data_IF_192903090066
#
_entry.id   IF_192903090066
#
_cell.length_a   1.000
_cell.length_b   1.000
_cell.length_c   1.000
_cell.angle_alpha   90.00
_cell.angle_beta   90.00
_cell.angle_gamma   90.00
#
_symmetry.space_group_name_H-M   'P 1'
#
loop_
_entity.id
_entity.type
_entity.pdbx_description
1 polymer ?
#
# COMPACT_ATOMS: atom_id res chain seq x y z
N UNK A 1 -18.75 2.19 19.31
CA UNK A 1 -19.07 1.44 18.04
C UNK A 1 -18.64 0.45 17.90
N UNK A 2 -18.26 -0.60 17.84
CA UNK A 2 -17.21 -1.38 17.21
C UNK A 2 -17.39 -1.83 15.74
N UNK A 3 -16.68 -2.20 15.47
CA UNK A 3 -17.20 -2.78 13.62
C UNK A 3 -17.75 -4.25 13.27
N UNK A 4 -18.55 -4.77 13.05
CA UNK A 4 -19.23 -6.22 12.88
C UNK A 4 -17.74 -6.73 12.43
N UNK A 5 -18.40 -8.18 12.76
CA UNK A 5 -16.97 -9.40 12.39
C UNK A 5 -16.89 -9.25 10.93
N UNK A 6 -17.87 -9.34 9.92
CA UNK A 6 -17.70 -9.78 9.08
C UNK A 6 -17.30 -8.31 7.83
N UNK A 7 -17.42 -6.84 8.27
CA UNK A 7 -16.71 -5.79 8.23
C UNK A 7 -15.29 -5.90 8.26
N UNK A 8 -14.83 -6.59 9.59
CA UNK A 8 -13.15 -6.55 10.14
C UNK A 8 -12.73 -7.76 8.98
N UNK A 9 -13.61 -8.65 8.24
CA UNK A 9 -12.95 -9.55 7.13
C UNK A 9 -12.62 -8.85 6.09
N UNK A 10 -13.71 -8.03 5.16
CA UNK A 10 -13.95 -7.54 4.48
C UNK A 10 -12.99 -6.24 4.17
N UNK A 11 -12.52 -5.56 5.07
CA UNK A 11 -11.64 -4.40 5.33
C UNK A 11 -10.12 -4.71 5.00
N UNK A 12 -9.78 -5.84 5.91
CA UNK A 12 -8.52 -6.69 5.92
C UNK A 12 -8.38 -7.75 4.80
N UNK A 13 -9.57 -8.49 3.51
CA UNK A 13 -9.19 -8.72 2.40
C UNK A 13 -9.17 -7.54 1.43
N UNK A 14 -9.91 -6.66 1.54
CA UNK A 14 -10.18 -5.65 0.33
C UNK A 14 -8.45 -5.15 0.33
N UNK A 15 -7.96 -4.74 1.91
CA UNK A 15 -6.92 -4.26 1.87
C UNK A 15 -5.77 -5.36 1.35
N UNK A 16 -5.85 -6.41 1.54
CA UNK A 16 -4.89 -7.66 1.09
C UNK A 16 -4.47 -7.54 -0.08
N UNK A 17 -5.56 -8.13 -0.63
CA UNK A 17 -5.94 -7.67 -2.26
C UNK A 17 -5.41 -6.58 -3.26
N UNK A 18 -5.73 -5.53 -2.55
CA UNK A 18 -5.32 -4.27 -3.43
C UNK A 18 -3.69 -4.10 -2.80
N UNK A 19 -2.83 -4.67 -2.11
CA UNK A 19 -1.29 -4.56 -2.07
C UNK A 19 -0.65 -5.45 -3.38
N UNK A 20 -1.39 -7.18 -3.35
CA UNK A 20 -1.09 -7.94 -4.08
C UNK A 20 -1.83 -7.59 -5.77
N UNK A 21 -2.58 -6.96 -5.50
CA UNK A 21 -2.71 -6.57 -7.35
C UNK A 21 -1.66 -5.45 -7.63
N UNK A 22 -1.62 -4.52 -6.87
CA UNK A 22 -0.20 -3.17 -7.27
C UNK A 22 0.88 -4.17 -7.45
N UNK A 23 1.30 -5.06 -6.66
CA UNK A 23 2.37 -5.88 -6.77
C UNK A 23 2.40 -6.63 -8.46
N UNK A 24 1.23 -7.60 -8.70
CA UNK A 24 0.71 -7.79 -9.30
C UNK A 24 0.96 -7.10 -10.68
N UNK A 25 0.72 -6.26 -10.89
CA UNK A 25 1.04 -4.96 -11.77
C UNK A 25 2.44 -4.59 -11.88
N UNK A 26 3.32 -4.58 -10.91
CA UNK A 26 4.89 -4.16 -10.87
C UNK A 26 5.33 -5.26 -11.42
N UNK A 27 4.67 -6.49 -11.50
CA UNK A 27 5.41 -7.91 -11.78
C UNK A 27 4.98 -8.19 -13.44
N UNK A 28 4.64 -7.15 -13.99
CA UNK A 28 4.03 -7.69 -15.21
C UNK A 28 3.28 -8.69 -15.39
N UNK A 29 2.49 -9.37 -14.26
CA UNK A 29 1.04 -10.26 -14.14
C UNK A 29 0.21 -9.76 -15.25
N UNK A 30 -0.60 -8.28 -15.02
CA UNK A 30 -1.67 -7.67 -15.49
C UNK A 30 -1.56 -7.46 -17.05
N UNK A 31 0.07 -8.11 -17.44
CA UNK A 31 -0.22 -7.54 -18.99
C UNK A 31 0.97 -5.83 -19.24
N UNK A 32 1.08 -6.23 -20.42
CA UNK A 32 2.03 -4.62 -20.79
C UNK A 32 1.85 -2.69 -20.21
N UNK A 33 2.06 -2.05 -19.73
CA UNK A 33 1.62 -0.58 -20.17
C UNK A 33 1.01 -0.61 -21.37
N UNK A 34 -0.27 0.53 -20.70
CA UNK A 34 -1.38 0.79 -21.57
C UNK A 34 -2.37 -0.35 -21.59
N UNK A 35 -2.72 -0.87 -20.82
CA UNK A 35 -3.72 -2.20 -20.46
C UNK A 35 -4.40 -1.51 -19.64
N UNK A 36 -6.23 -1.61 -19.98
CA UNK A 36 -6.88 -1.18 -18.86
C UNK A 36 -6.64 -1.85 -17.40
N UNK A 37 -6.57 -0.82 -16.62
CA UNK A 37 -5.94 -1.14 -15.34
C UNK A 37 -4.45 -1.39 -15.08
N UNK A 38 -3.80 -1.61 -15.99
CA UNK A 38 -2.07 -1.72 -15.81
C UNK A 38 -1.16 -0.23 -15.74
N UNK A 39 -0.86 -0.10 -14.49
CA UNK A 39 0.19 1.72 -14.40
C UNK A 39 1.05 1.23 -14.85
N UNK A 40 1.94 0.15 -14.03
CA UNK A 40 3.77 -0.19 -14.80
C UNK A 40 3.93 -0.95 -15.36
N UNK A 41 3.02 -2.35 -15.29
CA UNK A 41 2.99 -3.23 -16.28
C UNK A 41 4.53 -4.12 -16.41
N UNK A 42 5.65 -3.32 -15.71
CA UNK A 42 7.06 -4.02 -15.91
C UNK A 42 7.40 -3.33 -14.84
N UNK A 43 8.45 -4.33 -13.86
CA UNK A 43 9.56 -3.92 -12.84
C UNK A 43 10.12 -2.23 -13.48
N UNK A 44 11.29 -2.50 -14.38
CA UNK A 44 11.88 -1.36 -14.58
C UNK A 44 11.33 0.47 -14.58
N UNK A 45 9.61 -0.23 -15.33
CA UNK A 45 8.57 1.36 -15.16
C UNK A 45 8.73 1.69 -13.73
N UNK A 46 8.58 0.71 -12.64
CA UNK A 46 8.26 0.85 -11.79
C UNK A 46 9.71 1.52 -10.71
N UNK A 47 10.29 0.89 -11.11
CA UNK A 47 11.24 1.31 -10.68
C UNK A 47 11.73 3.05 -11.04
N UNK A 48 11.81 3.27 -12.44
CA UNK A 48 11.95 4.50 -12.98
C UNK A 48 11.53 5.67 -12.49
N UNK A 49 9.51 5.36 -12.33
CA UNK A 49 8.79 6.41 -11.41
C UNK A 49 8.86 6.26 -9.91
N UNK A 50 9.38 5.71 -9.16
CA UNK A 50 10.12 5.37 -7.58
C UNK A 50 11.55 6.49 -8.05
N UNK A 51 12.33 6.59 -9.15
CA UNK A 51 13.08 7.73 -8.60
C UNK A 51 12.61 9.12 -9.13
N UNK A 52 11.62 9.44 -9.68
CA UNK A 52 11.20 10.27 -9.89
C UNK A 52 10.24 10.85 -8.26
N UNK A 53 10.00 10.03 -7.53
CA UNK A 53 8.94 10.19 -6.54
C UNK A 53 10.32 10.28 -5.35
N UNK A 54 11.65 10.03 -5.53
CA UNK A 54 12.46 10.31 -4.42
C UNK A 54 13.99 11.03 -5.21
N UNK A 55 13.77 12.24 -5.76
CA UNK A 55 14.47 12.87 -6.46
C UNK A 55 15.97 13.47 -5.74
N UNK A 56 15.45 12.97 -3.89
CA UNK A 56 16.86 13.90 -3.23
C UNK A 56 18.04 12.35 -3.11
N UNK A 57 17.31 11.35 -3.42
CA UNK A 57 18.59 9.95 -3.17
C UNK A 57 19.05 9.86 -4.80
N UNK A 58 20.30 9.30 -4.95
CA UNK A 58 21.01 8.56 -6.23
C UNK A 58 19.83 7.37 -6.39
N UNK A 59 20.17 7.31 -7.73
CA UNK A 59 19.50 6.23 -8.36
C UNK A 59 19.36 4.74 -7.30
N UNK A 60 20.66 4.49 -7.23
CA UNK A 60 20.52 3.27 -6.28
C UNK A 60 20.01 2.81 -5.17
N UNK A 61 19.84 4.02 -4.80
CA UNK A 61 19.44 4.19 -3.55
C UNK A 61 17.54 3.75 -3.29
N UNK A 62 16.93 5.00 -4.34
CA UNK A 62 15.40 4.83 -4.99
C UNK A 62 15.21 3.66 -5.24
N UNK A 63 16.22 2.46 -6.25
CA UNK A 63 15.97 1.13 -6.59
C UNK A 63 15.85 0.14 -5.17
N UNK A 64 16.75 0.28 -4.96
CA UNK A 64 16.46 -0.30 -3.49
C UNK A 64 15.29 0.05 -2.84
N UNK A 65 14.86 1.44 -2.29
CA UNK A 65 13.62 1.57 -1.84
C UNK A 65 12.52 0.61 -2.56
N UNK A 66 12.14 0.98 -3.95
CA UNK A 66 11.06 -0.14 -4.90
C UNK A 66 11.23 -1.22 -4.37
N UNK A 67 12.43 -1.78 -4.64
CA UNK A 67 12.47 -3.77 -3.92
C UNK A 67 12.20 -3.56 -2.44
N UNK A 68 12.58 -3.04 -1.62
CA UNK A 68 11.86 -2.68 -0.18
C UNK A 68 10.67 -3.00 0.09
N UNK A 69 9.76 -1.69 -0.99
CA UNK A 69 8.54 -1.22 -0.83
C UNK A 69 7.68 -2.47 -1.38
N UNK A 70 7.77 -2.98 -2.30
CA UNK A 70 7.89 -4.28 -3.23
C UNK A 70 7.63 -5.44 -2.15
N UNK A 71 8.30 -6.03 -1.18
CA UNK A 71 8.40 -6.81 -0.30
C UNK A 71 7.79 -6.47 0.59
N UNK A 72 7.43 -5.49 1.54
CA UNK A 72 6.93 -5.36 2.50
C UNK A 72 5.14 -5.39 1.74
N UNK A 73 4.88 -4.57 0.70
CA UNK A 73 3.53 -4.81 -0.02
C UNK A 73 2.78 -6.56 0.15
N UNK A 74 3.59 -7.48 -0.43
CA UNK A 74 3.55 -8.93 -0.53
C UNK A 74 3.76 -9.31 0.79
N UNK A 75 4.32 -8.84 1.79
CA UNK A 75 4.30 -9.59 3.34
C UNK A 75 2.86 -8.81 3.95
N UNK A 76 2.62 -7.52 3.72
CA UNK A 76 1.36 -6.74 4.17
C UNK A 76 0.52 -7.47 3.79
N UNK A 77 0.35 -7.65 2.08
CA UNK A 77 -0.90 -8.12 1.07
C UNK A 77 -1.33 -9.88 2.65
N UNK A 78 -0.22 -10.48 2.52
CA UNK A 78 -0.52 -11.75 2.78
C UNK A 78 -0.59 -12.23 4.26
N UNK A 79 -0.64 -11.22 4.87
CA UNK A 79 -0.38 -11.16 6.43
C UNK A 79 -2.02 -10.45 6.63
N UNK A 80 -2.70 -9.60 5.87
CA UNK A 80 -4.17 -8.94 5.53
C UNK A 80 -4.59 -10.21 5.54
N UNK A 81 -4.59 -10.72 4.06
CA UNK A 81 -5.32 -12.00 3.76
C UNK A 81 -5.19 -13.26 4.44
N UNK A 82 -4.27 -13.62 5.28
CA UNK A 82 -4.31 -14.89 6.41
C UNK A 82 -4.64 -14.82 7.59
N UNK A 83 -5.34 -13.05 7.85
CA UNK A 83 -5.69 -12.79 9.23
C UNK A 83 -3.97 -13.00 10.40
N UNK A 84 -3.35 -12.73 9.94
CA UNK A 84 -1.90 -12.83 10.63
C UNK A 84 -1.52 -11.06 11.06
N UNK A 85 -1.30 -11.12 12.41
CA UNK A 85 -0.72 -10.11 13.10
C UNK A 85 -1.36 -8.63 12.55
N UNK A 86 -2.56 -9.13 12.38
CA UNK A 86 -3.48 -7.84 11.69
C UNK A 86 -3.60 -6.65 12.12
N UNK A 87 -3.31 -6.62 13.65
CA UNK A 87 -2.89 -4.59 14.27
C UNK A 87 -1.24 -4.26 13.67
N UNK A 88 -0.13 -4.95 13.86
CA UNK A 88 0.57 -4.64 13.14
C UNK A 88 0.65 -4.31 11.97
N UNK A 89 0.05 -5.38 10.71
CA UNK A 89 0.16 -5.51 9.27
C UNK A 89 -0.76 -3.95 8.99
N UNK A 90 -2.23 -3.63 9.72
CA UNK A 90 -2.81 -2.42 9.73
C UNK A 90 -1.67 -0.79 9.81
N UNK A 91 -1.24 -1.31 11.00
CA UNK A 91 -0.31 -0.05 11.65
C UNK A 91 0.82 -0.21 10.31
N UNK A 92 1.31 -0.85 9.60
CA UNK A 92 2.58 -0.67 8.56
C UNK A 92 1.78 -0.53 7.28
N UNK A 93 0.71 -0.65 6.95
CA UNK A 93 0.09 -0.17 5.96
C UNK A 93 0.01 1.32 6.05
N UNK A 94 -0.79 1.86 7.09
CA UNK A 94 -1.02 2.91 7.15
C UNK A 94 0.33 4.10 7.02
N UNK A 95 1.47 3.21 7.77
CA UNK A 95 3.00 4.10 7.69
C UNK A 95 3.38 4.18 6.07
N UNK A 96 3.12 3.12 5.34
CA UNK A 96 3.61 2.99 4.02
C UNK A 96 3.09 4.01 3.08
N UNK A 97 1.38 3.68 3.53
CA UNK A 97 0.43 4.60 2.56
C UNK A 97 0.95 6.20 2.45
N UNK A 98 1.24 6.44 3.81
CA UNK A 98 1.52 8.12 4.76
C UNK A 98 2.81 8.64 3.68
N UNK A 99 3.62 7.90 3.95
CA UNK A 99 5.06 7.98 3.36
C UNK A 99 5.19 8.25 1.94
N UNK A 100 4.41 7.03 1.17
CA UNK A 100 4.32 7.18 -0.36
C UNK A 100 3.52 8.77 -0.53
N UNK A 101 2.55 8.79 0.45
CA UNK A 101 1.68 9.86 -0.31
C UNK A 101 2.52 11.40 0.06
N UNK A 102 2.93 11.28 1.04
CA UNK A 102 4.31 12.34 1.56
C UNK A 102 5.28 12.73 0.70
N UNK A 103 5.67 11.30 -0.12
CA UNK A 103 6.85 11.36 -1.22
C UNK A 103 6.53 11.92 -2.27
N UNK A 104 4.88 11.69 -3.20
CA UNK A 104 4.37 12.43 -3.88
C UNK A 104 3.93 13.69 -3.97
N UNK A 105 3.62 14.35 -2.60
CA UNK A 105 2.93 15.53 -2.44
C UNK A 105 4.79 16.41 -2.75
N UNK A 106 5.60 15.77 -1.88
CA UNK A 106 7.10 16.61 -1.92
C UNK A 106 8.01 16.72 -3.30
N UNK A 107 7.68 15.90 -3.83
CA UNK A 107 8.67 15.17 -5.08
C UNK A 107 7.68 15.93 -6.36
N UNK A 108 6.85 15.56 -6.70
CA UNK A 108 5.70 15.75 -7.88
C UNK A 108 4.65 17.10 -7.78
N UNK A 109 4.74 17.49 -6.45
CA UNK A 109 3.66 18.23 -6.31
C UNK A 109 2.31 17.87 -5.84
N UNK A 110 1.69 19.04 -5.54
CA UNK A 110 0.36 18.19 -5.21
C UNK A 110 -0.74 17.85 -6.39
N UNK A 111 -0.61 19.14 -7.93
CA UNK A 111 -1.47 18.74 -8.89
C UNK A 111 -1.04 17.35 -9.47
N UNK A 112 0.09 16.80 -9.63
CA UNK A 112 0.25 15.45 -10.22
C UNK A 112 -0.20 14.46 -8.93
N UNK A 113 0.53 14.54 -7.77
CA UNK A 113 0.22 13.77 -6.72
C UNK A 113 -1.76 13.46 -6.55
N UNK A 114 -2.65 14.49 -6.87
CA UNK A 114 -4.01 14.57 -6.86
C UNK A 114 -4.72 13.20 -7.46
N UNK A 115 -4.09 12.50 -8.36
CA UNK A 115 -4.98 11.41 -9.06
C UNK A 115 -4.83 9.98 -7.91
N UNK A 116 -3.97 10.40 -6.96
CA UNK A 116 -3.07 8.99 -6.47
C UNK A 116 -3.65 9.56 -5.31
N UNK A 117 -3.85 10.49 -4.46
CA UNK A 117 -4.79 10.93 -3.10
C UNK A 117 -5.73 10.31 -2.53
N UNK A 118 -6.57 10.85 -3.50
CA UNK A 118 -8.16 10.07 -3.15
C UNK A 118 -8.19 8.52 -3.05
N UNK A 119 -8.05 7.88 -3.58
CA UNK A 119 -7.66 6.21 -3.55
C UNK A 119 -6.51 6.25 -2.51
N UNK A 120 -5.48 6.94 -2.19
CA UNK A 120 -4.86 6.07 -1.52
C UNK A 120 -5.33 6.79 0.32
N UNK A 121 -6.02 7.47 0.24
CA UNK A 121 -6.40 7.94 1.65
C UNK A 121 -7.62 7.25 1.93
N UNK A 122 -8.18 6.87 1.22
CA UNK A 122 -9.28 5.56 1.88
C UNK A 122 -8.90 4.50 1.82
N UNK A 123 -8.07 3.75 1.31
CA UNK A 123 -7.13 2.75 1.42
C UNK A 123 -6.43 2.97 3.05
N UNK A 124 -5.60 4.07 3.54
CA UNK A 124 -4.75 4.67 4.51
C UNK A 124 -6.30 4.60 5.75
N UNK A 125 -7.48 5.24 5.14
CA UNK A 125 -8.51 4.81 6.35
C UNK A 125 -8.99 3.93 6.89
N UNK A 126 -9.32 3.04 5.97
CA UNK A 126 -9.57 1.70 6.07
C UNK A 126 -8.53 1.17 6.98
N UNK A 127 -7.00 1.14 6.81
CA UNK A 127 -5.60 0.64 7.55
C UNK A 127 -5.90 1.07 8.73
N UNK A 128 -6.48 2.33 9.51
CA UNK A 128 -6.57 2.73 10.33
C UNK A 128 -7.70 2.73 11.05
N UNK A 129 -8.80 2.55 10.70
CA UNK A 129 -9.77 1.62 11.05
C UNK A 129 -9.67 0.53 11.63
N UNK A 130 -9.07 -0.03 10.60
CA UNK A 130 -8.58 -1.81 10.99
C UNK A 130 -7.61 -2.27 12.42
N UNK A 131 -6.88 -0.95 12.37
CA UNK A 131 -5.78 -1.06 13.44
C UNK A 131 -6.24 -0.91 14.76
N UNK A 132 -7.34 0.36 14.93
CA UNK A 132 -8.16 0.81 16.19
C UNK A 132 -9.04 -0.44 16.01
N UNK A 133 -9.24 -1.24 15.45
CA UNK A 133 -10.06 -2.22 15.85
C UNK A 133 -9.96 -3.76 16.02
N UNK A 134 -8.25 -4.11 15.58
CA UNK A 134 -7.43 -4.65 15.94
C UNK A 134 -7.00 -4.64 17.27
N UNK A 135 -6.59 -3.57 17.37
CA UNK A 135 -6.07 -3.10 19.26
C UNK A 135 -7.13 -2.92 19.76
N UNK A 136 -8.78 -2.84 19.66
CA UNK A 136 -8.88 -2.92 20.96
C UNK A 136 -9.76 -4.39 21.10
N UNK A 137 -9.61 -5.60 19.95
CA UNK A 137 -10.25 -6.38 20.02
C UNK A 137 -9.16 -6.91 20.78
N UNK A 138 -7.93 -6.89 20.71
CA UNK A 138 -6.71 -7.38 21.40
C UNK A 138 -6.49 -7.07 22.77
N UNK A 139 -7.13 -6.00 23.27
CA UNK A 139 -7.53 -5.50 24.81
C UNK A 139 -8.60 -5.65 25.45
N UNK A 140 -9.84 -6.78 24.74
CA UNK A 140 -11.06 -6.83 25.10
C UNK A 140 -11.18 -8.47 25.60
N UNK A 141 -9.83 -9.06 25.60
CA UNK A 141 -9.93 -10.35 25.75
C UNK A 141 -8.76 -10.64 26.86
N UNK A 142 -8.39 -9.67 27.87
CA UNK A 142 -8.32 -10.99 29.36
C UNK A 142 -9.42 -9.91 30.41
#
# INVERSE_FOLDING_TARGET
>A
MGIKKGSFIFISVFLGVMYLWVVADRLGLLGPVGNLGVVWGDFDNFLEYTATLNPWFPRVVSDILGYLVTFLEIVLGVFLLAGIRIKEAALASLSLLLVFLLSMLFSIGFKEAFDYIAFTLVVAAASALLYREAKVRKLGWL
#
